data_IF_718815334831
#
_entry.id   IF_718815334831
#
_cell.length_a   1.000
_cell.length_b   1.000
_cell.length_c   1.000
_cell.angle_alpha   90.00
_cell.angle_beta   90.00
_cell.angle_gamma   90.00
#
_symmetry.space_group_name_H-M   'P 1'
#
loop_
_entity.id
_entity.type
_entity.pdbx_description
1 polymer ?
#
# COMPACT_ATOMS: atom_id res chain seq x y z
N UNK A 1 -6.81 -11.04 13.34
CA UNK A 1 -7.71 -9.50 13.21
C UNK A 1 -8.46 -9.60 12.02
N UNK A 2 -9.22 -8.90 11.51
CA UNK A 2 -10.44 -8.48 10.46
C UNK A 2 -9.37 -8.72 9.26
N UNK A 3 -9.40 -8.44 8.19
CA UNK A 3 -8.11 -8.76 6.87
C UNK A 3 -9.04 -7.68 6.11
N UNK A 4 -9.13 -6.65 6.87
CA UNK A 4 -9.48 -5.13 5.69
C UNK A 4 -8.72 -4.14 6.23
N UNK A 5 -8.61 -2.73 4.94
CA UNK A 5 -8.72 -1.16 5.26
C UNK A 5 -9.88 -0.75 5.94
N UNK A 6 -9.87 0.26 6.99
CA UNK A 6 -10.86 1.04 7.35
C UNK A 6 -11.15 2.22 6.94
N UNK A 7 -11.73 3.08 6.41
CA UNK A 7 -11.93 4.52 6.34
C UNK A 7 -12.90 5.04 7.45
N UNK A 8 -12.37 6.27 7.37
CA UNK A 8 -12.86 7.41 8.46
C UNK A 8 -13.59 8.32 8.03
N UNK A 9 -14.41 9.59 8.11
CA UNK A 9 -14.82 10.86 8.51
C UNK A 9 -13.22 11.38 9.13
N UNK A 10 -12.32 12.21 8.73
CA UNK A 10 -11.64 12.83 9.25
C UNK A 10 -11.35 14.29 9.15
N UNK A 11 -11.60 15.18 10.29
CA UNK A 11 -11.78 16.46 9.99
C UNK A 11 -9.97 16.97 9.87
N UNK A 12 -9.82 17.70 9.43
CA UNK A 12 -8.57 18.22 8.79
C UNK A 12 -8.10 19.10 9.72
N UNK A 13 -9.12 20.08 10.67
CA UNK A 13 -8.67 21.04 11.73
C UNK A 13 -8.72 20.70 12.85
N UNK A 14 -9.66 19.61 13.05
CA UNK A 14 -9.25 18.94 14.55
C UNK A 14 -8.46 17.73 14.94
N UNK A 15 -8.74 17.06 13.63
CA UNK A 15 -7.90 16.08 13.82
C UNK A 15 -8.74 15.04 14.23
N UNK A 16 -9.96 14.96 14.14
CA UNK A 16 -10.99 13.94 14.58
C UNK A 16 -11.72 12.94 13.47
N UNK A 17 -11.82 11.52 14.46
CA UNK A 17 -12.30 10.54 13.68
C UNK A 17 -13.47 10.15 14.12
N UNK A 18 -14.46 10.23 12.95
CA UNK A 18 -15.52 9.61 12.99
C UNK A 18 -15.80 8.68 12.25
N UNK A 19 -17.22 7.76 12.15
CA UNK A 19 -17.93 7.15 10.95
C UNK A 19 -17.06 5.99 10.67
N UNK A 20 -16.84 5.59 11.42
CA UNK A 20 -15.79 3.96 11.13
C UNK A 20 -16.41 2.99 9.63
N UNK A 21 -15.64 2.91 8.45
CA UNK A 21 -16.57 1.67 7.53
C UNK A 21 -15.29 1.18 6.99
N UNK A 22 -15.58 -0.12 6.95
CA UNK A 22 -14.87 -0.66 5.48
C UNK A 22 -14.63 -0.27 4.90
N UNK A 23 -13.61 0.18 4.24
CA UNK A 23 -13.09 0.48 2.66
C UNK A 23 -12.74 -0.77 1.58
N UNK A 24 -12.12 -1.64 2.27
CA UNK A 24 -12.25 -2.69 1.62
C UNK A 24 -11.82 -3.65 2.34
N UNK A 25 -12.05 -5.14 1.39
CA UNK A 25 -12.05 -6.18 2.64
C UNK A 25 -11.06 -7.40 1.89
N UNK A 26 -9.81 -7.76 2.06
CA UNK A 26 -8.71 -8.93 1.92
C UNK A 26 -9.35 -9.96 2.13
N UNK A 27 -10.53 -10.31 2.67
CA UNK A 27 -11.02 -11.70 2.67
C UNK A 27 -10.92 -12.91 1.50
N UNK A 28 -11.28 -11.81 0.41
CA UNK A 28 -10.78 -13.09 -0.63
C UNK A 28 -10.05 -12.21 -1.75
N UNK A 29 -8.98 -12.05 -1.06
CA UNK A 29 -7.57 -11.36 -1.32
C UNK A 29 -6.47 -12.58 -0.62
N UNK A 30 -5.12 -13.02 -1.55
CA UNK A 30 -4.41 -13.44 -1.23
C UNK A 30 -3.44 -13.25 -0.12
N UNK A 31 -3.68 -12.22 0.45
CA UNK A 31 -2.75 -12.13 1.35
C UNK A 31 -3.19 -11.17 2.40
N UNK A 32 -2.42 -10.28 3.12
CA UNK A 32 -2.76 -9.26 4.02
C UNK A 32 -2.13 -7.76 3.79
N UNK A 33 -3.39 -6.63 3.84
CA UNK A 33 -2.57 -5.24 3.82
C UNK A 33 -1.67 -4.83 4.76
N UNK A 34 -1.15 -4.30 4.59
CA UNK A 34 0.46 -3.05 5.17
C UNK A 34 0.33 -2.04 5.29
N UNK A 35 1.50 -1.53 4.97
CA UNK A 35 1.51 -0.15 4.14
C UNK A 35 0.29 0.24 2.71
N UNK A 36 0.34 1.63 2.86
CA UNK A 36 -0.66 1.80 1.88
C UNK A 36 -0.09 3.38 1.99
N UNK A 37 -0.63 4.30 0.73
CA UNK A 37 -0.35 5.90 0.46
C UNK A 37 -1.49 6.07 -0.77
N UNK A 38 -1.55 7.33 -1.48
CA UNK A 38 -2.55 7.86 -2.06
C UNK A 38 -1.77 8.37 -3.12
N UNK A 39 -2.18 7.98 -4.59
CA UNK A 39 -1.69 8.79 -5.89
C UNK A 39 -2.79 10.14 -5.77
N UNK A 40 -2.26 11.06 -7.03
CA UNK A 40 -3.16 12.08 -7.04
C UNK A 40 -4.41 11.88 -7.63
N UNK A 41 -4.43 11.08 -7.97
CA UNK A 41 -6.21 11.10 -8.80
C UNK A 41 -7.30 10.63 -7.63
N UNK A 42 -6.90 10.26 -6.54
CA UNK A 42 -7.35 9.80 -5.24
C UNK A 42 -7.60 8.21 -4.92
N UNK A 43 -7.01 7.23 -5.25
CA UNK A 43 -6.72 6.61 -5.73
C UNK A 43 -5.47 5.54 -4.70
N UNK A 44 -6.08 4.40 -3.97
CA UNK A 44 -5.69 3.68 -2.39
C UNK A 44 -4.63 2.74 -3.22
N UNK A 45 -3.37 3.18 -3.15
CA UNK A 45 -2.35 1.98 -2.99
C UNK A 45 -1.88 1.38 -1.83
N UNK A 46 -2.39 -0.27 -1.90
CA UNK A 46 -1.79 -0.66 -0.53
C UNK A 46 -0.48 -2.17 -1.06
N UNK A 47 0.04 -2.82 -0.32
CA UNK A 47 0.61 -3.50 -0.37
C UNK A 47 -0.17 -4.94 0.16
N UNK A 48 0.37 -6.19 -0.38
CA UNK A 48 -0.56 -7.07 0.07
C UNK A 48 0.13 -8.35 0.27
N UNK A 49 1.07 -8.69 1.71
CA UNK A 49 2.23 -9.43 2.26
C UNK A 49 1.04 -10.35 2.13
N UNK A 50 2.10 -11.44 1.50
CA UNK A 50 2.63 -12.81 1.60
C UNK A 50 1.83 -13.47 0.01
N UNK A 51 1.78 -11.95 -0.84
CA UNK A 51 0.88 -12.64 -2.30
C UNK A 51 2.02 -12.08 -3.06
N UNK A 52 2.73 -11.09 -2.77
CA UNK A 52 3.55 -10.05 -3.54
C UNK A 52 3.15 -9.59 -4.84
N UNK A 53 1.87 -8.66 -4.25
CA UNK A 53 1.28 -7.74 -5.19
C UNK A 53 1.35 -6.06 -4.52
N UNK A 54 0.94 -5.43 -5.33
CA UNK A 54 0.80 -3.70 -5.13
C UNK A 54 -0.77 -3.72 -5.62
N UNK A 55 -1.86 -3.37 -4.59
CA UNK A 55 -2.58 -3.15 -5.75
C UNK A 55 -3.17 -2.21 -5.23
N UNK A 56 -3.99 -1.16 -6.08
CA UNK A 56 -4.57 0.06 -6.52
C UNK A 56 -5.87 0.04 -6.40
N UNK A 57 -6.81 0.38 -5.44
CA UNK A 57 -8.09 0.27 -5.24
C UNK A 57 -8.68 2.11 -5.73
N UNK A 58 -9.75 1.91 -6.11
CA UNK A 58 -10.90 3.37 -6.37
C UNK A 58 -11.23 3.71 -5.36
N UNK A 59 -11.69 5.23 -5.15
CA UNK A 59 -11.89 6.24 -4.22
C UNK A 59 -13.27 5.30 -3.47
N UNK A 60 -14.16 3.92 -4.10
CA UNK A 60 -15.49 3.26 -3.43
C UNK A 60 -14.62 1.95 -2.16
N UNK A 61 -13.33 1.65 -3.22
CA UNK A 61 -12.79 0.39 -2.48
C UNK A 61 -12.79 -0.69 -3.57
N UNK A 62 -12.93 -0.99 -4.22
CA UNK A 62 -12.89 -1.86 -5.62
C UNK A 62 -11.68 -1.15 -6.77
N UNK A 63 -10.74 -3.04 -6.59
CA UNK A 63 -9.37 -2.94 -7.10
C UNK A 63 -9.39 -2.50 -8.30
N UNK A 64 -8.93 -1.51 -8.75
CA UNK A 64 -8.27 -0.98 -10.45
C UNK A 64 -7.42 -1.88 -10.68
N UNK A 65 -6.34 -1.63 -9.93
CA UNK A 65 -5.24 -2.44 -10.28
C UNK A 65 -4.79 -3.25 -9.65
N UNK A 66 -4.09 -4.60 -10.22
CA UNK A 66 -3.11 -5.41 -9.82
C UNK A 66 -1.79 -5.43 -9.92
N UNK A 67 -0.26 -5.22 -9.26
CA UNK A 67 1.06 -5.23 -9.92
C UNK A 67 1.77 -6.39 -8.86
N UNK A 68 2.26 -7.13 -10.15
CA UNK A 68 3.24 -8.67 -9.06
C UNK A 68 4.38 -7.57 -8.72
N UNK A 69 5.32 -8.27 -7.86
CA UNK A 69 6.40 -8.14 -7.51
C UNK A 69 7.35 -9.37 -7.16
N UNK A 70 8.50 -9.52 -7.16
CA UNK A 70 9.42 -11.17 -7.83
C UNK A 70 9.74 -11.48 -5.84
N UNK A 71 8.63 -10.61 -5.22
CA UNK A 71 8.69 -11.46 -3.72
C UNK A 71 7.67 -11.24 -3.07
N UNK A 72 7.43 -12.45 -2.02
CA UNK A 72 5.63 -12.60 -1.48
C UNK A 72 5.69 -11.45 -0.16
N UNK A 73 6.63 -11.04 0.43
CA UNK A 73 6.11 -10.04 1.66
C UNK A 73 6.65 -8.46 1.36
N UNK A 74 5.97 -7.95 0.32
CA UNK A 74 5.74 -6.53 0.17
C UNK A 74 5.38 -5.93 1.52
N UNK A 75 5.89 -4.82 1.77
CA UNK A 75 5.12 -4.40 3.19
C UNK A 75 4.87 -2.93 3.29
N UNK A 76 5.68 -1.62 2.61
CA UNK A 76 4.85 -0.58 2.72
C UNK A 76 5.19 -0.40 0.98
N UNK A 77 4.95 1.28 0.24
CA UNK A 77 4.83 1.43 -0.82
C UNK A 77 4.50 3.13 -0.57
N UNK A 78 5.48 3.47 -1.10
CA UNK A 78 5.25 5.59 -1.30
C UNK A 78 6.16 5.97 -2.71
N UNK A 79 5.17 6.98 -3.30
CA UNK A 79 5.82 7.83 -4.93
C UNK A 79 6.73 8.32 -4.42
N UNK A 80 7.79 8.49 -5.08
CA UNK A 80 8.88 9.53 -4.80
C UNK A 80 9.44 9.92 -6.75
N UNK A 81 10.71 10.55 -6.59
CA UNK A 81 11.71 10.83 -7.74
C UNK A 81 10.87 12.23 -7.57
N UNK A 82 11.70 13.06 -8.88
CA UNK A 82 11.72 14.42 -8.86
C UNK A 82 9.64 15.19 -9.32
N UNK A 83 9.53 13.83 -10.11
CA UNK A 83 7.78 14.29 -11.01
C UNK A 83 7.01 13.27 -9.79
N UNK A 84 7.41 12.62 -8.92
CA UNK A 84 6.72 11.52 -7.50
C UNK A 84 6.05 10.59 -8.60
N UNK A 85 6.46 10.22 -10.13
CA UNK A 85 6.05 9.16 -10.58
C UNK A 85 6.99 7.55 -10.25
N UNK A 86 7.83 7.96 -9.62
CA UNK A 86 8.50 6.06 -9.26
C UNK A 86 7.44 5.85 -8.21
N UNK A 87 6.90 4.79 -7.93
CA UNK A 87 6.27 4.27 -6.97
C UNK A 87 7.13 3.16 -6.18
N UNK A 88 8.06 3.26 -5.03
CA UNK A 88 9.10 2.53 -4.31
C UNK A 88 8.58 1.42 -3.43
N UNK A 89 8.52 0.42 -3.33
CA UNK A 89 7.97 -0.70 -2.34
C UNK A 89 9.09 -1.03 -1.71
N UNK A 90 8.84 -1.13 -0.50
CA UNK A 90 9.87 -1.92 0.18
C UNK A 90 9.05 -3.46 0.52
N UNK A 91 10.07 -4.37 1.31
CA UNK A 91 9.69 -6.15 1.07
C UNK A 91 10.57 -6.19 2.74
N UNK A 92 10.05 -7.43 2.99
CA UNK A 92 10.54 -8.36 4.39
C UNK A 92 11.25 -9.67 3.85
N UNK A 93 12.65 -9.82 4.64
CA UNK A 93 13.37 -11.18 4.54
C UNK A 93 13.16 -12.11 5.44
N UNK A 94 12.66 -11.19 6.49
CA UNK A 94 12.78 -12.03 7.80
C UNK A 94 11.68 -12.91 7.91
N UNK A 95 11.76 -14.06 7.79
CA UNK A 95 10.75 -15.42 8.57
C UNK A 95 9.61 -14.87 9.74
N UNK A 96 8.44 -14.69 9.32
CA UNK A 96 7.52 -14.71 10.29
C UNK A 96 6.78 -15.67 10.63
N UNK A 97 5.94 -16.32 11.42
CA UNK A 97 4.86 -17.15 11.43
C UNK A 97 5.01 -18.32 10.72
N UNK A 98 6.58 -18.78 10.75
CA UNK A 98 6.82 -20.15 10.33
C UNK A 98 7.10 -19.83 8.97
N UNK A 99 6.77 -18.63 7.92
CA UNK A 99 6.98 -18.55 6.64
C UNK A 99 8.32 -17.75 6.20
N UNK A 100 8.87 -18.49 5.61
CA UNK A 100 10.30 -18.11 5.04
C UNK A 100 10.56 -17.41 3.80
N UNK A 101 11.09 -16.77 3.89
CA UNK A 101 11.45 -16.29 2.07
C UNK A 101 12.39 -17.21 1.88
N UNK A 102 12.09 -17.20 -0.12
CA UNK A 102 13.30 -18.14 -0.17
C UNK A 102 13.70 -16.96 -1.97
N UNK A 103 12.94 -16.18 -2.35
CA UNK A 103 13.08 -15.21 -3.25
C UNK A 103 14.53 -14.35 -2.74
N UNK A 104 15.73 -14.31 -3.90
CA UNK A 104 16.62 -14.08 -3.72
C UNK A 104 16.67 -12.15 -3.59
N UNK A 105 15.42 -11.67 -4.05
CA UNK A 105 14.93 -10.66 -3.63
C UNK A 105 14.29 -10.06 -1.93
N UNK A 106 13.99 -11.04 -1.48
CA UNK A 106 13.40 -10.85 -0.41
C UNK A 106 14.10 -9.56 0.42
N UNK A 107 13.59 -8.75 1.04
CA UNK A 107 14.08 -7.48 1.85
C UNK A 107 14.89 -6.93 1.25
N UNK A 108 14.43 -6.65 -0.33
CA UNK A 108 15.38 -5.29 -1.50
C UNK A 108 13.85 -4.55 -1.30
N UNK A 109 14.06 -2.97 -1.71
CA UNK A 109 13.78 -2.46 -2.41
C UNK A 109 13.35 -2.12 -3.04
N UNK A 110 11.76 -2.36 -4.17
CA UNK A 110 11.58 -1.51 -5.59
C UNK A 110 11.22 -0.54 -6.19
N UNK A 111 11.72 0.13 -7.66
CA UNK A 111 11.64 1.30 -7.66
C UNK A 111 10.45 0.59 -9.10
N UNK A 112 8.79 1.12 -9.36
CA UNK A 112 8.08 1.05 -10.32
C UNK A 112 7.71 1.86 -10.90
N UNK A 113 8.36 2.27 -12.24
CA UNK A 113 8.02 3.29 -13.67
C UNK A 113 7.23 2.71 -14.41
N UNK A 114 6.87 4.26 -15.02
CA UNK A 114 5.42 3.83 -16.10
C UNK A 114 4.65 3.57 -15.67
N UNK A 115 3.91 3.93 -14.50
CA UNK A 115 2.39 4.01 -13.77
C UNK A 115 1.38 4.66 -14.48
N UNK A 116 1.82 5.98 -15.10
CA UNK A 116 0.77 6.83 -15.74
C UNK A 116 0.49 7.78 -14.61
N UNK A 117 0.92 7.53 -13.73
CA UNK A 117 0.17 8.25 -12.15
C UNK A 117 0.96 8.80 -11.39
N UNK A 118 1.18 9.91 -10.61
CA UNK A 118 1.69 10.53 -9.77
C UNK A 118 1.38 10.10 -8.20
N UNK A 119 2.07 10.36 -7.65
CA UNK A 119 1.82 10.51 -6.06
C UNK A 119 1.52 12.29 -6.00
N UNK A 120 1.13 12.54 -4.28
CA UNK A 120 1.14 13.59 -3.77
C UNK A 120 2.41 13.98 -2.59
N UNK A 121 2.60 15.23 -2.83
CA UNK A 121 3.78 15.29 -1.50
C UNK A 121 3.81 15.18 -0.40
N UNK A 122 4.50 14.64 0.66
CA UNK A 122 4.14 14.11 1.96
C UNK A 122 4.36 15.19 2.80
N UNK A 123 3.42 15.76 3.67
CA UNK A 123 3.73 16.73 4.84
C UNK A 123 4.60 16.49 5.63
N UNK A 124 5.53 17.44 6.03
CA UNK A 124 6.54 17.31 7.15
C UNK A 124 5.52 17.65 8.52
N UNK A 125 6.48 16.66 9.16
CA UNK A 125 5.77 17.40 11.00
C UNK A 125 6.35 18.58 11.07
N UNK A 126 5.17 19.33 11.81
CA UNK A 126 5.38 20.88 12.16
C UNK A 126 6.32 21.17 13.07
N UNK A 127 6.35 20.15 14.49
CA UNK A 127 7.03 20.29 16.02
C UNK A 127 6.01 19.71 16.96
#
# INVERSE_FOLDING_TARGET
GKRVIWAYAYDVVTGHVRSRRVFTSFENLRGLPDGATVDSEGYLWSTEVYSGRLIRFDPSGVVDRIIGLPVQSTTSVIFGGPDLDIAYVTSMARPFQCQYHREREAGFVFAIHGLGVRGIEEPRFKG
#
